data_IF_783423808561
#
_entry.id   IF_783423808561
#
_cell.length_a   1.000
_cell.length_b   1.000
_cell.length_c   1.000
_cell.angle_alpha   90.00
_cell.angle_beta   90.00
_cell.angle_gamma   90.00
#
_symmetry.space_group_name_H-M   'P 1'
#
loop_
_entity.id
_entity.type
_entity.pdbx_description
1 polymer ?
#
# COMPACT_ATOMS: atom_id res chain seq x y z
N UNK A 1 21.10 -48.25 4.62
CA UNK A 1 21.22 -47.06 5.53
C UNK A 1 20.01 -46.46 5.71
N UNK A 2 19.00 -46.51 6.62
CA UNK A 2 18.06 -45.45 6.72
C UNK A 2 18.89 -44.34 7.34
N UNK A 3 18.67 -42.87 6.25
CA UNK A 3 19.02 -41.92 6.38
C UNK A 3 17.73 -41.48 7.81
N UNK A 4 18.58 -41.51 9.06
CA UNK A 4 17.17 -40.70 10.24
C UNK A 4 17.36 -39.59 9.67
N UNK A 5 15.79 -39.29 9.49
CA UNK A 5 15.48 -37.66 9.92
C UNK A 5 15.60 -36.93 11.13
N UNK A 6 16.76 -35.97 11.47
CA UNK A 6 16.68 -35.37 12.65
C UNK A 6 15.40 -34.75 12.73
N UNK A 7 14.57 -35.20 13.48
CA UNK A 7 13.64 -34.35 14.09
C UNK A 7 13.60 -32.96 14.53
N UNK A 8 13.72 -32.03 13.87
CA UNK A 8 13.83 -30.55 14.05
C UNK A 8 12.50 -30.58 15.11
N UNK A 9 13.06 -29.55 15.75
CA UNK A 9 11.70 -28.77 16.66
C UNK A 9 10.95 -28.56 15.77
N UNK A 10 9.70 -29.11 16.26
CA UNK A 10 8.49 -28.85 16.11
C UNK A 10 7.75 -27.43 16.32
N UNK A 11 7.38 -27.01 15.78
CA UNK A 11 6.74 -25.30 15.78
C UNK A 11 5.72 -25.54 16.94
N UNK A 12 6.06 -24.22 17.45
CA UNK A 12 5.05 -23.99 18.85
C UNK A 12 3.89 -23.33 18.63
N UNK A 13 2.96 -24.20 18.41
CA UNK A 13 1.31 -23.24 17.83
C UNK A 13 1.08 -22.51 19.57
N UNK A 14 1.15 -22.72 20.65
CA UNK A 14 0.58 -22.73 21.89
C UNK A 14 1.84 -20.93 22.06
N UNK A 15 2.87 -21.22 21.44
CA UNK A 15 3.63 -20.20 21.50
C UNK A 15 2.68 -19.36 20.82
N UNK A 16 2.40 -19.63 19.55
CA UNK A 16 2.27 -18.61 18.75
C UNK A 16 0.70 -17.66 19.06
N UNK A 17 -0.08 -18.91 19.78
CA UNK A 17 -1.35 -18.32 20.36
C UNK A 17 -0.87 -17.69 21.35
N UNK A 18 -0.11 -17.39 22.19
CA UNK A 18 0.52 -16.54 23.18
C UNK A 18 0.53 -15.10 22.69
N UNK A 19 1.44 -15.28 21.46
CA UNK A 19 2.30 -14.25 20.99
C UNK A 19 1.17 -13.32 20.63
N UNK A 20 0.44 -14.08 20.16
CA UNK A 20 -0.84 -13.25 19.41
C UNK A 20 -1.82 -13.01 20.37
N UNK A 21 -2.60 -13.38 20.44
CA UNK A 21 -3.43 -12.60 21.52
C UNK A 21 -3.15 -12.32 22.93
N UNK A 22 -1.68 -12.05 23.45
CA UNK A 22 -1.67 -11.71 24.19
C UNK A 22 -0.83 -10.12 24.10
N UNK A 23 -0.68 -10.27 22.68
CA UNK A 23 0.58 -9.64 21.80
C UNK A 23 1.37 -8.98 23.13
N UNK A 24 2.12 -10.56 22.96
CA UNK A 24 3.17 -10.08 23.53
C UNK A 24 4.78 -10.43 21.96
N UNK A 25 5.28 -9.32 22.30
CA UNK A 25 6.32 -8.83 21.12
C UNK A 25 7.53 -9.99 20.93
N UNK A 26 7.88 -10.26 22.48
CA UNK A 26 8.97 -10.59 22.74
C UNK A 26 9.20 -12.39 22.54
N UNK A 27 7.87 -12.92 22.77
CA UNK A 27 7.32 -13.96 22.38
C UNK A 27 7.19 -14.70 21.05
N UNK A 28 6.31 -13.35 20.28
CA UNK A 28 6.15 -13.03 18.79
C UNK A 28 7.55 -13.44 18.39
N UNK A 29 8.19 -12.78 18.65
CA UNK A 29 9.72 -12.41 18.02
C UNK A 29 10.60 -13.37 17.85
N UNK A 30 10.60 -14.46 18.90
CA UNK A 30 10.72 -15.71 19.35
C UNK A 30 10.59 -17.02 18.59
N UNK A 31 9.78 -17.03 17.63
CA UNK A 31 8.89 -17.21 16.79
C UNK A 31 9.65 -17.54 15.67
N UNK A 32 10.62 -16.24 15.35
CA UNK A 32 11.34 -16.30 14.09
C UNK A 32 12.61 -16.34 13.90
N UNK A 33 13.36 -17.02 12.51
CA UNK A 33 14.66 -16.98 12.44
C UNK A 33 15.39 -15.44 12.34
N UNK A 34 16.70 -15.30 12.89
CA UNK A 34 17.15 -14.05 12.72
C UNK A 34 17.08 -13.28 11.61
N UNK A 35 16.93 -14.22 10.13
CA UNK A 35 17.05 -13.95 9.23
C UNK A 35 15.62 -13.87 8.06
N UNK A 36 14.43 -14.19 8.94
CA UNK A 36 13.25 -14.53 8.31
C UNK A 36 12.92 -13.63 7.56
N UNK A 37 12.21 -13.86 6.33
CA UNK A 37 11.63 -12.96 5.42
C UNK A 37 10.34 -13.12 5.73
N UNK A 38 9.64 -11.57 6.13
CA UNK A 38 7.76 -11.60 6.15
C UNK A 38 6.92 -11.00 4.77
N UNK A 39 6.54 -12.07 4.42
CA UNK A 39 5.88 -11.04 2.76
C UNK A 39 4.35 -11.22 3.19
N UNK A 40 3.54 -10.08 2.96
CA UNK A 40 2.14 -9.51 3.45
C UNK A 40 1.88 -9.45 1.64
N UNK A 41 0.68 -9.66 1.39
CA UNK A 41 -0.57 -9.41 0.47
C UNK A 41 -1.86 -8.79 0.76
N UNK A 42 -2.08 -7.10 1.10
CA UNK A 42 -3.16 -6.91 1.35
C UNK A 42 -3.84 -5.74 0.12
N UNK A 43 -5.39 -4.96 0.38
CA UNK A 43 -5.30 -4.19 -0.54
C UNK A 43 -5.03 -3.19 -0.80
N UNK A 44 -3.78 -2.64 -0.23
CA UNK A 44 -2.80 -1.66 -0.05
C UNK A 44 -1.17 -1.96 -0.21
N UNK A 45 -1.12 -3.61 -0.12
CA UNK A 45 0.27 -4.37 -0.92
C UNK A 45 -0.12 -5.41 -1.91
N UNK A 46 -0.28 -5.33 -3.39
CA UNK A 46 -0.88 -6.13 -4.02
C UNK A 46 -0.01 -6.85 -4.19
N UNK A 47 0.07 -8.17 -5.07
CA UNK A 47 0.68 -9.59 -5.12
C UNK A 47 1.82 -8.98 -6.10
N UNK A 48 1.26 -8.11 -7.29
CA UNK A 48 2.50 -7.67 -7.70
C UNK A 48 3.65 -6.75 -7.03
N UNK A 49 3.43 -6.08 -6.22
CA UNK A 49 4.10 -5.19 -5.59
C UNK A 49 3.74 -5.70 -3.76
N UNK A 50 4.06 -7.03 -3.65
CA UNK A 50 3.86 -6.84 -2.33
C UNK A 50 4.54 -6.29 -0.79
N UNK A 51 4.13 -6.07 0.24
CA UNK A 51 5.40 -5.56 1.15
C UNK A 51 6.03 -6.97 1.36
N UNK A 52 7.70 -6.73 1.72
CA UNK A 52 8.46 -7.41 1.90
C UNK A 52 9.32 -7.00 2.98
N UNK A 53 9.05 -7.48 4.37
CA UNK A 53 10.00 -7.53 5.57
C UNK A 53 11.37 -8.49 5.71
N UNK A 54 12.65 -7.90 6.34
CA UNK A 54 13.62 -8.62 6.18
C UNK A 54 14.30 -8.77 7.51
N UNK A 55 14.58 -9.92 8.18
CA UNK A 55 15.10 -10.11 9.34
C UNK A 55 14.03 -9.65 10.87
N UNK A 56 14.14 -10.02 11.80
CA UNK A 56 13.79 -9.79 13.08
C UNK A 56 13.46 -8.14 13.29
N UNK A 57 14.08 -7.29 13.00
CA UNK A 57 14.37 -5.79 13.03
C UNK A 57 13.26 -5.59 12.43
N UNK A 58 12.99 -4.88 10.87
CA UNK A 58 12.11 -4.70 10.54
C UNK A 58 10.38 -5.33 10.89
N UNK A 59 10.45 -6.94 10.95
CA UNK A 59 9.41 -7.72 11.28
C UNK A 59 9.25 -7.05 13.17
N UNK A 60 9.95 -6.60 13.69
CA UNK A 60 10.03 -6.64 15.07
C UNK A 60 9.10 -4.85 15.10
N UNK A 61 9.51 -4.19 14.43
CA UNK A 61 8.96 -3.07 14.34
C UNK A 61 7.50 -2.96 13.48
N UNK A 62 7.33 -3.64 12.85
CA UNK A 62 6.13 -4.15 12.27
C UNK A 62 5.08 -4.63 13.11
N UNK A 63 5.23 -5.52 13.63
CA UNK A 63 4.61 -6.42 15.08
C UNK A 63 4.05 -5.45 16.16
N UNK A 64 5.23 -4.72 16.80
CA UNK A 64 5.55 -3.26 17.40
C UNK A 64 3.95 -2.56 17.51
N UNK A 65 4.29 -2.33 16.20
CA UNK A 65 3.06 -1.59 15.57
C UNK A 65 1.83 -1.76 15.85
N UNK A 66 1.60 -3.04 15.11
CA UNK A 66 0.37 -3.57 14.84
C UNK A 66 0.08 -3.57 16.50
N UNK A 67 0.45 -4.35 17.56
CA UNK A 67 0.19 -5.25 18.75
C UNK A 67 -0.06 -3.58 19.44
N UNK A 68 0.64 -2.10 19.17
CA UNK A 68 -0.14 -0.87 19.76
C UNK A 68 -1.15 -0.83 19.73
N UNK A 69 -1.85 -1.29 18.37
CA UNK A 69 -3.06 -0.50 18.09
C UNK A 69 -4.16 -1.23 18.89
N UNK A 70 -5.32 -0.30 18.85
CA UNK A 70 -6.89 -0.89 20.02
C UNK A 70 -7.58 -2.25 18.75
N UNK A 71 -6.62 -3.29 18.85
CA UNK A 71 -7.23 -4.53 18.20
C UNK A 71 -6.85 -5.78 18.62
N UNK A 72 -8.06 -6.55 19.13
CA UNK A 72 -8.04 -7.78 19.36
C UNK A 72 -7.53 -9.00 18.37
N UNK A 73 -6.54 -9.64 18.52
CA UNK A 73 -6.04 -10.90 17.25
C UNK A 73 -6.85 -12.24 18.69
N UNK A 74 -7.09 -13.23 17.63
CA UNK A 74 -7.57 -14.69 17.59
C UNK A 74 -7.29 -15.50 16.62
N UNK A 75 -6.10 -16.51 17.41
CA UNK A 75 -5.62 -17.62 16.66
C UNK A 75 -6.71 -18.62 16.07
N UNK A 76 -7.58 -18.86 14.93
CA UNK A 76 -8.70 -19.70 14.42
C UNK A 76 -8.05 -20.89 14.76
N UNK A 77 -6.90 -21.00 13.09
CA UNK A 77 -6.63 -22.18 13.18
C UNK A 77 -5.18 -22.39 12.75
N UNK A 78 -4.83 -23.87 13.22
CA UNK A 78 -3.57 -23.35 12.96
C UNK A 78 -3.06 -25.58 12.85
N UNK A 79 -1.86 -25.24 11.64
CA UNK A 79 -1.90 -26.78 10.77
C UNK A 79 -0.46 -26.53 11.13
N UNK A 80 0.65 -27.89 11.79
CA UNK A 80 1.97 -28.03 11.37
C UNK A 80 1.92 -29.32 10.57
N UNK A 81 3.26 -29.04 9.67
CA UNK A 81 3.26 -30.61 8.71
C UNK A 81 4.67 -29.63 7.61
N UNK A 82 5.14 -30.89 7.15
CA UNK A 82 5.88 -31.00 6.33
C UNK A 82 7.27 -29.93 6.13
N UNK A 83 7.60 -29.72 7.84
CA UNK A 83 8.26 -28.63 7.78
C UNK A 83 7.59 -27.10 7.42
N UNK A 84 6.33 -27.00 7.56
CA UNK A 84 5.62 -25.98 7.41
C UNK A 84 4.71 -25.23 8.79
N UNK A 85 4.15 -24.33 8.86
CA UNK A 85 3.02 -23.80 9.71
C UNK A 85 1.88 -23.25 8.82
N UNK A 86 0.64 -23.34 8.98
CA UNK A 86 -0.09 -22.44 8.14
C UNK A 86 -0.92 -22.36 9.46
N UNK A 87 -1.58 -20.85 9.72
CA UNK A 87 -2.13 -20.41 10.54
C UNK A 87 -3.56 -19.10 9.92
N UNK A 88 -4.57 -18.99 10.84
CA UNK A 88 -5.43 -18.18 10.63
C UNK A 88 -5.67 -17.01 11.76
N UNK A 89 -5.59 -15.96 11.85
CA UNK A 89 -5.84 -15.09 12.69
C UNK A 89 -6.38 -13.95 12.54
N UNK A 90 -7.84 -13.89 13.13
CA UNK A 90 -8.87 -12.91 13.39
C UNK A 90 -8.62 -11.68 14.10
N UNK A 91 -8.21 -10.57 13.45
CA UNK A 91 -8.32 -9.21 14.30
C UNK A 91 -9.34 -8.92 14.05
N UNK A 92 -9.79 -8.16 15.23
CA UNK A 92 -11.12 -7.37 15.28
C UNK A 92 -10.69 -5.70 15.65
N UNK A 93 -11.22 -4.86 15.05
CA UNK A 93 -10.96 -3.61 15.77
C UNK A 93 -11.82 -2.80 16.60
N UNK A 94 -11.69 -1.79 17.38
CA UNK A 94 -12.72 -1.33 18.50
C UNK A 94 -13.87 -0.87 17.83
N UNK A 95 -13.88 -0.48 16.43
CA UNK A 95 -15.04 0.29 15.78
C UNK A 95 -15.92 -1.51 15.21
N UNK A 96 -15.29 -2.27 15.11
CA UNK A 96 -15.81 -3.33 14.66
C UNK A 96 -15.36 -4.13 13.82
N UNK A 97 -14.21 -3.24 12.98
CA UNK A 97 -13.65 -3.68 11.38
C UNK A 97 -13.14 -4.89 11.87
N UNK A 98 -13.15 -5.80 10.56
CA UNK A 98 -12.33 -7.28 10.77
C UNK A 98 -11.32 -7.44 10.12
N UNK A 99 -10.38 -7.96 10.30
CA UNK A 99 -9.20 -8.22 9.52
C UNK A 99 -9.16 -10.14 9.14
N UNK A 100 -9.12 -10.72 8.49
CA UNK A 100 -8.81 -12.36 8.12
C UNK A 100 -7.89 -12.55 7.99
N UNK A 101 -6.33 -12.72 8.38
CA UNK A 101 -5.62 -13.12 8.13
C UNK A 101 -5.00 -14.57 7.89
N UNK A 102 -4.45 -15.09 6.51
CA UNK A 102 -4.06 -16.07 6.79
C UNK A 102 -2.80 -16.33 6.07
N UNK A 103 -1.66 -17.02 7.19
CA UNK A 103 -0.58 -17.12 6.34
C UNK A 103 0.35 -18.41 7.02
N UNK A 104 1.02 -18.84 5.92
CA UNK A 104 1.78 -19.66 5.49
C UNK A 104 3.14 -19.37 5.72
N UNK A 105 4.07 -20.29 6.33
CA UNK A 105 5.52 -20.21 7.09
C UNK A 105 6.32 -21.40 6.80
N UNK A 106 7.28 -20.87 5.78
CA UNK A 106 8.19 -22.56 6.05
C UNK A 106 9.02 -22.18 7.82
N UNK A 107 9.56 -23.25 8.27
CA UNK A 107 9.48 -23.79 9.55
C UNK A 107 11.46 -23.79 9.70
N UNK A 108 12.34 -23.82 10.42
CA UNK A 108 13.27 -23.88 10.52
C UNK A 108 13.83 -24.23 11.85
N UNK A 109 14.28 -25.36 12.97
CA UNK A 109 14.21 -25.31 13.86
C UNK A 109 13.59 -25.14 14.84
N UNK A 110 11.97 -25.17 14.29
CA UNK A 110 10.76 -24.91 14.94
C UNK A 110 10.83 -23.12 15.04
N UNK A 111 11.44 -22.76 14.09
CA UNK A 111 11.04 -20.95 13.64
C UNK A 111 10.60 -20.55 12.50
N UNK A 112 9.89 -19.55 12.49
CA UNK A 112 9.45 -19.18 10.73
C UNK A 112 10.42 -18.65 10.29
N UNK A 113 10.91 -19.27 9.15
CA UNK A 113 12.17 -18.36 8.09
C UNK A 113 11.47 -17.42 6.93
N UNK A 114 10.47 -18.00 6.50
CA UNK A 114 9.50 -17.09 5.16
C UNK A 114 8.48 -17.24 5.73
N UNK A 115 7.57 -16.12 6.26
CA UNK A 115 6.15 -16.14 6.05
C UNK A 115 5.33 -15.40 4.60
N UNK A 116 4.54 -15.59 4.32
CA UNK A 116 3.66 -15.34 3.55
C UNK A 116 2.31 -15.31 4.30
N UNK A 117 2.01 -13.88 4.11
CA UNK A 117 0.58 -13.28 4.36
C UNK A 117 -0.37 -12.75 3.72
N UNK A 118 -1.41 -13.19 3.85
CA UNK A 118 -2.60 -12.55 3.44
C UNK A 118 -3.81 -12.28 3.74
N UNK A 119 -3.98 -10.45 3.96
CA UNK A 119 -5.11 -10.00 4.75
C UNK A 119 -6.46 -9.44 3.69
N UNK A 120 -7.73 -10.08 4.04
CA UNK A 120 -8.62 -9.62 3.74
C UNK A 120 -9.26 -8.95 4.72
N UNK A 121 -9.50 -7.39 4.42
CA UNK A 121 -10.03 -6.89 5.51
C UNK A 121 -11.66 -6.75 4.94
N UNK A 122 -12.25 -6.24 6.00
CA UNK A 122 -14.00 -5.71 5.90
C UNK A 122 -13.62 -4.31 5.17
N UNK A 123 -14.55 -4.41 3.92
CA UNK A 123 -15.51 -2.98 3.68
C UNK A 123 -15.01 -1.80 4.45
N UNK A 124 -14.99 -0.62 4.23
CA UNK A 124 -15.28 0.49 5.37
C UNK A 124 -16.62 0.63 5.78
N UNK A 125 -16.50 0.64 7.03
CA UNK A 125 -17.46 0.09 8.05
C UNK A 125 -18.55 1.77 8.80
N UNK A 126 -17.55 2.62 9.24
CA UNK A 126 -17.62 3.62 8.67
C UNK A 126 -17.59 4.65 8.60
N UNK A 127 -18.20 6.09 8.42
CA UNK A 127 -18.63 6.83 7.21
C UNK A 127 -17.10 7.98 7.96
N UNK A 128 -16.14 8.05 7.16
CA UNK A 128 -15.19 9.20 6.85
C UNK A 128 -16.07 9.99 5.84
N UNK A 129 -15.12 11.63 6.02
CA UNK A 129 -14.67 11.82 5.15
C UNK A 129 -13.77 13.26 5.30
N UNK A 130 -13.23 13.73 3.93
CA UNK A 130 -12.48 14.79 4.05
C UNK A 130 -12.94 15.55 3.07
N UNK A 131 -11.99 17.23 3.36
CA UNK A 131 -12.39 18.39 2.77
C UNK A 131 -11.53 19.01 1.93
N UNK A 132 -11.16 19.28 0.41
CA UNK A 132 -10.48 19.84 -0.39
C UNK A 132 -10.14 21.34 0.22
N UNK A 133 -11.14 21.98 0.60
CA UNK A 133 -11.53 23.08 1.57
C UNK A 133 -10.51 23.49 2.32
N UNK A 134 -9.77 22.30 3.06
CA UNK A 134 -9.23 21.80 4.23
C UNK A 134 -7.65 20.89 4.01
N UNK A 135 -7.32 21.07 2.93
CA UNK A 135 -6.94 19.76 2.53
C UNK A 135 -5.18 19.29 3.50
N UNK A 136 -4.60 18.37 3.67
CA UNK A 136 -3.60 17.59 4.14
C UNK A 136 -2.61 18.26 3.67
N UNK A 137 -2.37 17.96 2.63
CA UNK A 137 -1.33 18.79 1.77
C UNK A 137 -1.61 19.71 0.67
N UNK A 138 -1.07 20.76 0.95
CA UNK A 138 -0.70 21.75 -0.42
C UNK A 138 0.68 22.00 -1.36
N UNK A 139 0.82 21.05 -2.79
CA UNK A 139 1.69 21.53 -3.43
C UNK A 139 1.70 22.20 -4.51
N UNK A 140 2.38 23.07 -5.00
CA UNK A 140 2.57 24.19 -6.18
C UNK A 140 3.37 23.90 -6.86
N UNK A 141 3.47 23.77 -8.04
CA UNK A 141 4.69 23.49 -9.34
C UNK A 141 4.36 24.62 -10.60
N UNK A 142 5.08 25.11 -10.97
CA UNK A 142 5.15 26.39 -11.98
C UNK A 142 3.89 26.68 -11.92
N UNK A 143 2.80 26.00 -13.18
CA UNK A 143 1.82 26.66 -13.25
C UNK A 143 0.36 25.54 -12.63
N UNK A 144 1.32 25.11 -11.58
CA UNK A 144 0.03 23.50 -11.40
C UNK A 144 0.40 23.89 -9.67
N UNK A 145 -1.32 23.47 -9.14
CA UNK A 145 -1.59 23.62 -7.83
C UNK A 145 -2.07 22.08 -8.02
N UNK A 146 -1.49 21.17 -6.57
CA UNK A 146 -1.90 19.94 -6.34
C UNK A 146 -2.36 19.96 -4.56
N UNK A 147 -3.69 20.19 -4.53
CA UNK A 147 -4.28 19.71 -3.23
C UNK A 147 -4.49 18.10 -3.27
N UNK A 148 -3.93 18.09 -1.79
CA UNK A 148 -4.16 16.46 -1.47
C UNK A 148 -4.50 16.09 -0.28
N UNK A 149 -5.86 15.05 -0.10
CA UNK A 149 -6.61 14.48 0.82
C UNK A 149 -5.96 13.53 1.15
N UNK A 150 -5.87 12.81 2.79
CA UNK A 150 -5.71 11.46 2.59
C UNK A 150 -7.23 10.89 3.88
N UNK A 151 -7.78 9.82 3.16
CA UNK A 151 -9.57 9.47 3.50
C UNK A 151 -9.27 8.02 3.36
N UNK A 152 -8.96 7.67 4.53
CA UNK A 152 -9.07 5.70 5.20
C UNK A 152 -7.81 5.21 4.28
N UNK A 153 -8.02 4.36 3.25
CA UNK A 153 -6.81 4.04 2.60
C UNK A 153 -6.17 4.79 1.52
N UNK A 154 -7.09 5.91 0.92
CA UNK A 154 -7.00 6.34 -0.12
C UNK A 154 -6.67 7.58 0.15
N UNK A 155 -5.03 8.27 -0.99
CA UNK A 155 -4.81 9.55 -1.11
C UNK A 155 -5.65 9.96 -2.66
N UNK A 156 -6.36 11.02 -2.25
CA UNK A 156 -7.02 11.26 -3.46
C UNK A 156 -6.36 12.92 -3.67
N UNK A 157 -6.14 13.59 -4.78
CA UNK A 157 -5.49 14.81 -5.56
C UNK A 157 -6.50 15.73 -6.17
N UNK A 158 -6.66 17.18 -5.74
CA UNK A 158 -7.09 17.74 -6.74
C UNK A 158 -6.00 18.88 -7.67
N UNK A 159 -6.58 18.41 -9.04
CA UNK A 159 -5.50 19.38 -9.72
C UNK A 159 -6.34 20.38 -10.29
N UNK A 160 -5.69 21.91 -10.09
CA UNK A 160 -5.73 22.78 -10.61
C UNK A 160 -4.34 23.36 -11.67
N UNK A 161 -4.43 23.48 -12.59
CA UNK A 161 -3.51 23.48 -13.91
C UNK A 161 -4.17 24.70 -14.81
N UNK A 162 -3.41 25.85 -14.82
CA UNK A 162 -3.59 26.80 -15.34
C UNK A 162 -3.05 26.79 -16.77
N UNK A 163 -3.54 27.91 -17.84
CA UNK A 163 -3.11 28.04 -19.26
C UNK A 163 -1.84 27.77 -19.28
N UNK A 164 -1.08 26.88 -20.42
CA UNK A 164 0.15 27.07 -20.21
C UNK A 164 1.30 26.21 -19.38
N UNK A 165 0.09 25.28 -18.60
CA UNK A 165 0.85 24.29 -17.79
C UNK A 165 1.38 23.14 -18.85
N UNK A 166 1.99 22.37 -18.45
CA UNK A 166 3.25 21.68 -19.28
C UNK A 166 4.01 20.52 -18.28
N UNK A 167 3.30 19.20 -18.38
CA UNK A 167 4.32 18.28 -17.10
C UNK A 167 5.75 18.48 -17.33
N UNK A 168 6.56 18.08 -18.85
CA UNK A 168 7.76 18.47 -19.12
C UNK A 168 8.32 19.80 -18.94
N UNK A 169 7.66 20.89 -18.33
CA UNK A 169 8.09 22.19 -18.20
C UNK A 169 8.19 22.74 -16.25
N UNK A 170 6.39 22.18 -16.06
CA UNK A 170 6.90 22.61 -14.59
C UNK A 170 7.12 21.60 -13.58
N UNK A 171 7.03 20.41 -14.03
CA UNK A 171 6.89 18.65 -13.04
C UNK A 171 8.18 18.26 -13.36
N UNK A 172 8.70 18.10 -14.45
CA UNK A 172 9.77 17.21 -14.81
C UNK A 172 11.07 17.77 -13.78
N UNK A 173 11.61 19.11 -13.34
CA UNK A 173 12.98 19.62 -12.65
C UNK A 173 12.34 19.31 -11.21
N UNK A 174 11.33 19.29 -10.82
CA UNK A 174 11.02 18.21 -9.51
C UNK A 174 11.00 16.81 -9.92
N UNK A 175 10.52 16.01 -10.81
CA UNK A 175 10.50 14.24 -10.90
C UNK A 175 11.48 13.92 -10.91
N UNK A 176 12.91 14.54 -12.04
CA UNK A 176 13.83 14.06 -12.39
C UNK A 176 13.65 13.35 -13.16
N UNK A 177 12.89 12.87 -14.13
CA UNK A 177 12.43 11.76 -14.92
C UNK A 177 11.93 12.54 -16.74
N UNK A 178 12.40 11.99 -17.87
CA UNK A 178 11.75 11.96 -18.98
C UNK A 178 10.40 13.01 -19.15
N UNK A 179 9.51 11.76 -18.59
CA UNK A 179 8.28 11.63 -18.60
C UNK A 179 7.62 11.17 -17.30
N UNK A 180 6.79 11.71 -17.11
CA UNK A 180 5.76 11.53 -15.78
C UNK A 180 5.96 9.63 -15.44
N UNK A 181 6.10 9.14 -14.21
CA UNK A 181 6.19 7.83 -14.16
C UNK A 181 5.01 7.36 -13.34
N UNK A 182 4.04 8.70 -13.00
CA UNK A 182 3.13 8.00 -12.14
C UNK A 182 1.51 7.76 -12.53
N UNK A 183 0.96 6.63 -12.33
CA UNK A 183 0.16 6.45 -12.81
C UNK A 183 -1.45 7.14 -12.24
N UNK A 184 -1.72 8.13 -13.45
CA UNK A 184 -3.15 8.81 -12.97
C UNK A 184 -4.58 7.61 -12.97
N UNK A 185 -5.56 8.21 -12.32
CA UNK A 185 -6.62 7.70 -12.61
C UNK A 185 -8.10 8.84 -12.46
N UNK A 186 -8.11 9.48 -13.22
CA UNK A 186 -8.54 10.79 -12.83
C UNK A 186 -9.94 11.84 -13.89
N UNK A 187 -10.47 11.84 -13.28
CA UNK A 187 -11.91 12.61 -13.55
C UNK A 187 -11.80 14.49 -13.89
N UNK A 188 -11.92 14.83 -14.80
CA UNK A 188 -11.82 16.59 -15.33
C UNK A 188 -13.31 16.83 -15.16
N UNK A 189 -12.86 17.87 -13.89
CA UNK A 189 -14.25 18.92 -14.15
C UNK A 189 -14.29 20.13 -14.72
N UNK A 190 -13.19 20.91 -15.43
CA UNK A 190 -12.79 22.05 -16.21
C UNK A 190 -11.72 21.61 -16.97
N UNK A 191 -11.86 22.55 -18.02
CA UNK A 191 -10.91 22.54 -19.29
C UNK A 191 -10.29 21.19 -19.98
N UNK A 192 -9.77 21.32 -20.71
CA UNK A 192 -9.47 20.36 -21.56
C UNK A 192 -7.46 19.92 -21.17
N UNK A 193 -7.52 18.72 -21.22
CA UNK A 193 -6.24 18.26 -20.80
C UNK A 193 -5.35 17.44 -22.45
N UNK A 194 -4.63 17.37 -22.84
CA UNK A 194 -3.99 16.60 -24.24
C UNK A 194 -2.69 15.74 -23.22
N UNK A 195 -3.03 14.52 -23.54
CA UNK A 195 -1.91 13.05 -23.22
C UNK A 195 -1.30 12.93 -24.03
N UNK A 196 -0.08 12.80 -24.21
CA UNK A 196 1.17 12.39 -24.48
C UNK A 196 1.74 11.29 -24.17
N UNK A 197 1.94 10.01 -25.19
CA UNK A 197 2.35 8.88 -24.77
C UNK A 197 4.22 9.00 -25.83
N UNK A 198 4.84 8.04 -24.85
CA UNK A 198 5.82 7.82 -25.63
C UNK A 198 6.30 7.43 -27.17
N UNK A 199 5.46 6.95 -27.62
CA UNK A 199 5.03 5.80 -29.03
C UNK A 199 5.04 7.52 -29.71
N UNK A 200 4.33 8.94 -29.18
CA UNK A 200 4.19 10.05 -30.09
C UNK A 200 2.15 9.96 -29.76
N UNK A 201 1.69 8.84 -29.69
CA UNK A 201 0.20 8.83 -29.60
C UNK A 201 -0.14 10.44 -28.83
N UNK A 202 -1.30 10.81 -28.84
CA UNK A 202 -1.98 11.73 -27.85
C UNK A 202 -3.69 11.55 -27.61
N UNK A 203 -3.98 11.52 -26.56
CA UNK A 203 -5.08 11.43 -26.22
C UNK A 203 -5.89 13.16 -25.51
N UNK A 204 -7.44 13.62 -25.83
CA UNK A 204 -7.49 14.70 -25.17
C UNK A 204 -8.92 14.31 -24.12
N UNK A 205 -9.12 14.39 -22.85
CA UNK A 205 -9.70 14.62 -21.68
C UNK A 205 -10.27 16.07 -21.53
N UNK A 206 -11.98 16.25 -21.49
CA UNK A 206 -12.14 17.06 -20.92
C UNK A 206 -13.29 17.31 -20.30
N UNK A 207 -14.59 18.33 -19.83
CA UNK A 207 -15.14 18.32 -18.70
C UNK A 207 -16.47 17.14 -18.76
N UNK A 208 -16.14 15.80 -17.46
CA UNK A 208 -17.12 14.98 -17.08
C UNK A 208 -16.51 13.37 -17.97
N UNK A 209 -15.29 13.91 -18.34
CA UNK A 209 -14.51 12.43 -18.52
C UNK A 209 -13.94 11.68 -17.66
N UNK A 210 -13.43 10.41 -17.94
CA UNK A 210 -12.15 9.98 -16.55
C UNK A 210 -11.08 9.03 -17.60
N UNK A 211 -10.49 9.45 -17.44
CA UNK A 211 -9.13 8.51 -17.98
C UNK A 211 -8.11 7.70 -16.94
N UNK A 212 -7.78 6.81 -17.58
CA UNK A 212 -6.54 5.72 -16.72
C UNK A 212 -5.43 6.05 -17.61
N UNK A 213 -4.24 6.95 -17.02
CA UNK A 213 -3.00 7.32 -17.86
C UNK A 213 -2.08 6.69 -16.85
N UNK A 214 -1.19 5.75 -17.60
CA UNK A 214 -0.23 4.25 -17.65
C UNK A 214 1.07 5.39 -16.92
N UNK A 215 1.85 4.90 -16.70
CA UNK A 215 3.32 5.76 -16.78
C UNK A 215 4.10 5.98 -18.32
N UNK A 216 4.70 6.60 -17.85
CA UNK A 216 5.59 6.84 -19.57
C UNK A 216 4.70 8.31 -20.61
N UNK A 217 4.43 9.11 -19.87
CA UNK A 217 3.50 10.16 -20.30
C UNK A 217 4.13 11.49 -20.42
N UNK A 218 3.85 13.01 -21.24
CA UNK A 218 3.79 13.85 -21.02
C UNK A 218 2.55 15.02 -20.85
N UNK A 219 2.07 15.53 -20.46
CA UNK A 219 0.71 16.32 -20.41
C UNK A 219 0.30 17.96 -20.35
N UNK A 220 -0.52 18.54 -21.26
CA UNK A 220 -0.84 19.72 -20.96
C UNK A 220 -2.14 20.34 -21.15
N UNK A 221 -2.19 21.50 -20.66
CA UNK A 221 -3.59 22.21 -20.87
C UNK A 221 -3.80 22.47 -22.06
N UNK A 222 -4.65 22.20 -22.81
CA UNK A 222 -4.98 22.83 -23.74
C UNK A 222 -5.96 23.96 -23.77
N UNK A 223 -5.42 25.22 -24.65
CA UNK A 223 -6.70 26.30 -24.72
C UNK A 223 -6.17 26.95 -23.59
N UNK A 224 -7.19 28.00 -23.50
CA UNK A 224 -6.90 29.37 -22.35
C UNK A 224 -8.00 29.40 -20.56
N UNK A 225 -8.47 27.91 -20.73
CA UNK A 225 -9.29 27.38 -19.96
C UNK A 225 -8.38 26.37 -18.63
N UNK A 226 -8.43 26.39 -17.65
CA UNK A 226 -7.85 26.00 -16.54
C UNK A 226 -8.29 24.69 -16.30
N UNK A 227 -7.44 24.03 -16.14
CA UNK A 227 -7.90 21.93 -16.39
C UNK A 227 -7.80 22.51 -14.56
N UNK A 228 -9.51 21.74 -14.24
CA UNK A 228 -9.36 21.49 -12.76
C UNK A 228 -9.81 19.72 -12.63
N UNK A 229 -9.08 19.18 -11.75
CA UNK A 229 -9.22 17.42 -12.31
C UNK A 229 -9.20 16.54 -10.91
N UNK A 230 -9.86 15.74 -10.41
CA UNK A 230 -9.63 15.21 -9.30
C UNK A 230 -8.77 13.58 -10.01
N UNK A 231 -7.71 13.55 -8.73
CA UNK A 231 -6.71 11.59 -9.28
C UNK A 231 -7.34 11.20 -8.11
N UNK A 232 -7.69 9.92 -8.51
CA UNK A 232 -7.33 8.58 -6.86
C UNK A 232 -6.05 7.79 -7.02
N UNK A 233 -5.31 7.91 -7.99
CA UNK A 233 -3.92 7.19 -7.87
C UNK A 233 -2.89 7.57 -7.76
N UNK A 234 -2.79 9.32 -8.21
CA UNK A 234 -1.40 9.69 -8.83
C UNK A 234 -1.39 10.93 -7.97
N UNK A 235 -1.80 10.70 -6.39
CA UNK A 235 -1.55 11.87 -6.13
C UNK A 235 -0.60 11.72 -4.82
N UNK A 236 -0.30 10.50 -4.16
CA UNK A 236 0.73 10.38 -3.29
C UNK A 236 1.77 10.25 -3.44
N UNK A 237 2.96 10.15 -4.72
CA UNK A 237 3.81 10.35 -5.22
C UNK A 237 3.85 11.61 -6.28
N UNK A 238 2.80 12.27 -6.49
CA UNK A 238 3.30 13.48 -7.54
C UNK A 238 4.03 14.50 -7.30
N UNK A 239 4.99 15.18 -8.28
CA UNK A 239 5.55 16.73 -7.70
C UNK A 239 6.30 16.26 -5.99
N UNK A 240 6.27 15.81 -5.54
CA UNK A 240 7.43 15.11 -4.45
C UNK A 240 8.58 14.75 -5.04
N UNK A 241 9.69 15.55 -4.56
CA UNK A 241 11.70 15.09 -4.90
C UNK A 241 11.60 13.41 -3.86
N UNK A 242 11.97 12.38 -4.97
CA UNK A 242 12.06 11.42 -3.98
C UNK A 242 13.54 11.45 -2.62
#
# INVERSE_FOLDING_TARGET
MAVKEEAGQRFDVDGLRHALEDKDLDAMMSLFTEDAEYRIISQSSPPSAPRVLRGRGEIGDLMRDVFSRDLDHRLQNAVVGGGHVAFEDLCTYSDGTQVAGMAMADVVDGRMSRVTDIEAWDAVSTTSRADFAAPDETRTFGHGRLDVVNIDDSTIGLFRLEPGWKWSVDVKPIAGTDLCEVAHFVYFITGTMCIRFADGSEVEAGPGQVAQVPPGHDAWVVGDEPVTAIDWAGATHYAKTT
#
